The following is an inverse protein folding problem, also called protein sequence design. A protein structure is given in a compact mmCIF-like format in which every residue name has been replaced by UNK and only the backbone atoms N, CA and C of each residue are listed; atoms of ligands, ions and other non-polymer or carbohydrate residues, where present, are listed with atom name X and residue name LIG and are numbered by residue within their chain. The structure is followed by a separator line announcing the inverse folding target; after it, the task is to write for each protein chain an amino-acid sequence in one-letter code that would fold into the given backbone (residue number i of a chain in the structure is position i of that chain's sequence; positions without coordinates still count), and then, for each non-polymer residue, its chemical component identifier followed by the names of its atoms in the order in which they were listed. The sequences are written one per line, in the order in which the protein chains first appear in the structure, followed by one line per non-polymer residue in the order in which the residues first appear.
data_IF_111514377261
#
_entry.id   IF_111514377261
#
_cell.length_a   1.000
_cell.length_b   1.000
_cell.length_c   1.000
_cell.angle_alpha   90.00
_cell.angle_beta   90.00
_cell.angle_gamma   90.00
#
_symmetry.space_group_name_H-M   'P 1'
#
loop_
_entity.id
_entity.type
_entity.pdbx_description
1 polymer ?
#
# COMPACT_ATOMS: atom_id res chain seq x y z
N UNK A 1 -1.14 -49.35 -23.83
CA UNK A 1 -2.31 -48.57 -23.65
C UNK A 1 -1.37 -47.07 -23.00
N UNK A 2 -0.81 -46.48 -23.52
CA UNK A 2 -0.12 -45.41 -22.91
C UNK A 2 -0.94 -44.04 -23.43
N UNK A 3 -1.65 -43.58 -22.54
CA UNK A 3 -2.63 -42.33 -23.05
C UNK A 3 -2.01 -41.04 -23.02
N UNK A 4 -1.57 -40.64 -24.67
CA UNK A 4 -1.03 -39.71 -25.00
C UNK A 4 -1.66 -38.76 -23.95
N UNK A 5 -0.05 -38.05 -23.10
CA UNK A 5 -0.24 -36.80 -21.69
C UNK A 5 -0.15 -35.96 -23.33
N UNK A 6 -1.42 -35.12 -23.07
CA UNK A 6 -1.98 -33.93 -23.54
C UNK A 6 -1.41 -32.99 -23.14
N UNK A 7 0.36 -32.89 -23.88
CA UNK A 7 0.71 -31.37 -23.68
C UNK A 7 0.37 -30.46 -25.30
N UNK A 8 -1.10 -30.17 -25.19
CA UNK A 8 -1.17 -28.59 -25.60
C UNK A 8 0.03 -27.83 -24.96
N UNK A 9 0.85 -27.59 -25.89
CA UNK A 9 1.71 -26.28 -25.61
C UNK A 9 1.38 -25.25 -25.26
N UNK A 10 1.95 -25.09 -24.02
CA UNK A 10 1.91 -23.63 -23.08
C UNK A 10 2.35 -22.47 -23.95
N UNK A 11 1.28 -22.11 -24.92
CA UNK A 11 2.24 -21.03 -25.40
C UNK A 11 1.94 -20.06 -24.39
N UNK A 12 3.27 -19.72 -24.84
CA UNK A 12 4.24 -18.66 -23.64
C UNK A 12 3.10 -17.35 -23.76
N UNK A 13 2.40 -17.34 -22.84
CA UNK A 13 1.33 -15.90 -22.62
C UNK A 13 2.48 -14.66 -22.98
N UNK A 14 2.38 -13.83 -23.87
CA UNK A 14 3.13 -12.74 -23.53
C UNK A 14 2.25 -11.96 -23.45
N UNK A 15 2.37 -10.75 -22.53
CA UNK A 15 1.85 -9.85 -22.69
C UNK A 15 2.34 -8.63 -23.17
N UNK A 16 1.86 -8.31 -24.47
CA UNK A 16 2.01 -6.91 -25.64
C UNK A 16 1.91 -5.57 -24.91
N UNK A 17 0.75 -5.52 -24.26
CA UNK A 17 0.36 -3.92 -24.08
C UNK A 17 -0.05 -3.68 -22.63
N UNK A 18 0.27 -2.63 -22.13
CA UNK A 18 -0.35 -2.29 -20.70
C UNK A 18 -1.49 -2.48 -20.73
N UNK A 19 -2.41 -2.39 -21.15
CA UNK A 19 -3.99 -2.80 -21.51
C UNK A 19 -4.20 -4.43 -20.69
N UNK A 20 -3.30 -5.31 -21.37
CA UNK A 20 -2.99 -6.49 -21.19
C UNK A 20 -2.36 -7.10 -19.46
N UNK A 21 -1.08 -5.87 -19.56
CA UNK A 21 -0.33 -5.91 -18.04
C UNK A 21 -1.64 -5.83 -17.18
N UNK A 22 -2.19 -4.87 -17.23
CA UNK A 22 -2.93 -3.86 -16.09
C UNK A 22 -4.48 -4.58 -16.15
N UNK A 23 -4.67 -5.94 -16.90
CA UNK A 23 -5.82 -6.95 -16.66
C UNK A 23 -6.48 -7.49 -15.09
N UNK A 24 -7.22 -7.66 -14.95
CA UNK A 24 -7.61 -8.09 -13.11
C UNK A 24 -6.63 -9.29 -13.30
N UNK A 25 -6.73 -9.99 -14.23
CA UNK A 25 -6.02 -11.57 -13.87
C UNK A 25 -4.91 -11.35 -13.45
N UNK A 26 -3.83 -9.93 -14.36
CA UNK A 26 -2.70 -10.25 -13.66
C UNK A 26 -2.19 -9.27 -12.95
N UNK A 27 -2.49 -8.49 -12.33
CA UNK A 27 -2.21 -7.24 -11.81
C UNK A 27 -3.19 -7.00 -10.21
N UNK A 28 -2.14 -5.98 -9.71
CA UNK A 28 -2.93 -6.10 -8.25
C UNK A 28 -2.90 -4.56 -8.08
N UNK A 29 -3.66 -4.01 -6.79
CA UNK A 29 -3.48 -2.27 -6.78
C UNK A 29 -2.85 -2.85 -5.08
N UNK A 30 -1.85 -2.19 -5.29
CA UNK A 30 -1.04 -1.68 -3.66
C UNK A 30 -1.37 -0.38 -2.96
N UNK A 31 -2.02 -0.20 -2.30
CA UNK A 31 -2.11 0.54 -1.53
C UNK A 31 -0.75 0.76 -0.32
N UNK A 32 0.14 1.73 -0.19
CA UNK A 32 0.84 1.61 0.58
C UNK A 32 1.32 3.20 1.80
N UNK A 33 1.25 2.54 2.94
CA UNK A 33 1.38 3.61 3.96
C UNK A 33 0.41 5.17 3.84
N UNK A 34 -0.61 4.49 3.66
CA UNK A 34 -2.02 5.83 3.49
C UNK A 34 -2.52 6.01 4.75
N UNK A 35 -1.54 6.14 6.04
CA UNK A 35 -1.71 6.21 7.12
C UNK A 35 -1.77 7.82 7.71
N UNK A 36 -2.57 8.09 9.19
CA UNK A 36 -3.10 9.26 9.71
C UNK A 36 -1.86 9.82 9.47
N UNK A 37 -0.61 9.00 9.97
CA UNK A 37 0.85 10.39 10.04
C UNK A 37 1.18 11.04 8.82
N UNK A 38 0.71 10.14 8.14
CA UNK A 38 1.41 10.53 6.56
C UNK A 38 0.59 11.44 5.66
N UNK A 39 -0.53 11.46 6.35
CA UNK A 39 -1.78 12.13 5.61
C UNK A 39 -2.57 13.16 6.22
N UNK A 40 -3.03 13.06 7.49
CA UNK A 40 -3.54 13.74 8.32
C UNK A 40 -2.89 15.38 8.70
N UNK A 41 -3.35 16.29 8.77
CA UNK A 41 -3.19 17.48 9.38
C UNK A 41 -2.51 17.46 11.04
N UNK A 42 -2.61 16.30 11.63
CA UNK A 42 -2.74 15.96 12.80
C UNK A 42 -1.64 14.88 13.11
N UNK A 43 -1.20 14.23 11.77
CA UNK A 43 -0.56 13.31 11.90
C UNK A 43 1.02 13.74 11.96
N UNK A 44 1.88 12.51 11.97
CA UNK A 44 3.39 12.75 12.61
C UNK A 44 3.95 13.76 11.09
N UNK A 45 4.01 13.21 10.53
CA UNK A 45 4.46 13.79 9.16
C UNK A 45 4.37 15.67 9.55
N UNK A 46 3.27 16.28 9.36
CA UNK A 46 2.82 17.57 9.71
C UNK A 46 2.87 18.01 10.66
N UNK A 47 2.88 17.73 11.95
CA UNK A 47 3.86 17.97 13.04
C UNK A 47 5.02 18.14 12.62
N UNK A 48 6.05 17.25 11.85
CA UNK A 48 7.34 17.68 12.14
C UNK A 48 7.32 18.85 10.94
N UNK A 49 6.68 19.53 10.41
CA UNK A 49 6.59 20.64 9.22
C UNK A 49 6.37 20.29 7.92
N UNK A 50 6.15 18.99 7.57
CA UNK A 50 6.07 18.73 6.24
C UNK A 50 5.02 18.62 5.64
N UNK A 51 4.64 19.05 4.42
CA UNK A 51 3.45 19.66 3.63
C UNK A 51 3.14 18.07 3.51
N UNK A 52 1.76 17.87 3.50
CA UNK A 52 0.56 16.69 3.97
C UNK A 52 -0.67 17.18 2.71
N UNK A 53 -0.08 17.97 1.79
CA UNK A 53 -1.48 19.04 1.08
C UNK A 53 -2.08 17.92 0.06
N UNK A 54 -0.73 17.22 -0.74
CA UNK A 54 -0.21 16.64 -1.91
C UNK A 54 -1.22 15.20 -1.38
N UNK A 55 -0.89 14.26 -0.39
CA UNK A 55 -0.89 13.43 0.21
C UNK A 55 -2.96 13.43 0.40
N UNK A 56 -3.25 14.45 1.13
CA UNK A 56 -4.62 14.41 1.40
C UNK A 56 -5.33 14.97 -0.12
N UNK A 57 -4.89 15.77 -1.39
CA UNK A 57 -5.54 15.94 -2.29
C UNK A 57 -5.67 14.50 -3.14
N UNK A 58 -4.86 13.84 -3.28
CA UNK A 58 -4.74 12.45 -4.01
C UNK A 58 -5.83 11.47 -3.45
N UNK A 59 -6.38 11.15 -1.65
CA UNK A 59 -7.31 10.49 -1.14
C UNK A 59 -8.50 10.23 -1.91
N UNK A 60 -9.04 11.73 -1.95
CA UNK A 60 -10.55 11.10 -3.51
C UNK A 60 -10.32 10.10 -4.34
N UNK A 61 -8.85 10.62 -5.20
CA UNK A 61 -8.90 9.37 -5.88
C UNK A 61 -8.74 8.46 -6.42
N UNK A 62 -8.04 7.67 -5.02
CA UNK A 62 -7.57 6.72 -4.57
C UNK A 62 -8.85 5.72 -4.12
N UNK A 63 -9.60 6.79 -3.15
CA UNK A 63 -11.12 6.08 -2.97
C UNK A 63 -11.62 5.35 -3.94
N UNK A 64 -11.76 6.29 -5.25
CA UNK A 64 -12.70 5.61 -6.33
C UNK A 64 -11.86 4.42 -7.17
N UNK A 65 -10.49 4.90 -6.72
CA UNK A 65 -9.67 3.76 -7.70
C UNK A 65 -9.99 2.66 -7.29
N UNK A 66 -9.79 2.68 -5.23
CA UNK A 66 -10.32 1.28 -4.51
C UNK A 66 -11.37 0.68 -5.28
N UNK A 67 -12.59 1.59 -5.27
CA UNK A 67 -14.16 1.26 -5.77
C UNK A 67 -14.07 0.57 -7.15
N UNK A 68 -13.25 0.72 -7.69
CA UNK A 68 -13.21 0.12 -9.57
C UNK A 68 -12.17 -0.96 -9.18
N UNK A 69 -11.74 -0.97 -8.65
CA UNK A 69 -10.62 -2.17 -8.24
C UNK A 69 -11.73 -3.70 -7.63
N UNK A 70 -12.32 -2.98 -6.65
CA UNK A 70 -13.46 -4.32 -6.37
C UNK A 70 -14.93 -4.50 -7.20
N UNK A 71 -14.33 -3.29 -8.01
CA UNK A 71 -15.80 -3.45 -8.99
C UNK A 71 -15.29 -4.67 -10.07
N UNK A 72 -14.25 -4.59 -10.15
CA UNK A 72 -13.58 -5.65 -11.01
C UNK A 72 -12.68 -7.01 -10.93
N UNK A 73 -13.17 -6.99 -9.49
CA UNK A 73 -12.42 -8.08 -8.54
C UNK A 73 -10.82 -8.26 -8.52
N UNK A 74 -10.32 -7.04 -8.80
CA UNK A 74 -8.61 -6.95 -8.75
C UNK A 74 -8.13 -7.07 -7.19
N UNK A 75 -7.22 -7.90 -7.57
CA UNK A 75 -6.74 -7.98 -5.54
C UNK A 75 -6.41 -6.77 -5.34
N UNK A 76 -6.47 -6.20 -4.11
CA UNK A 76 -6.02 -5.12 -3.59
C UNK A 76 -5.27 -5.26 -2.10
N UNK A 77 -3.89 -4.96 -2.20
CA UNK A 77 -3.57 -5.27 -1.04
C UNK A 77 -3.17 -3.88 0.18
N UNK A 78 -2.95 -3.56 1.08
CA UNK A 78 -2.83 -2.66 1.94
C UNK A 78 -1.71 -3.07 2.78
N UNK A 79 -0.78 -2.01 2.65
CA UNK A 79 0.66 -2.08 3.68
C UNK A 79 0.48 -0.85 4.46
N UNK A 80 0.82 -1.53 5.35
CA UNK A 80 0.98 -0.17 6.35
C UNK A 80 2.56 -0.89 7.26
N UNK A 81 3.38 0.24 7.02
CA UNK A 81 4.44 0.80 8.29
C UNK A 81 4.14 0.30 9.74
N UNK A 82 4.83 -0.22 10.57
CA UNK A 82 4.02 -0.31 12.17
C UNK A 82 5.24 -0.15 12.65
N UNK A 83 6.00 0.38 13.78
CA UNK A 83 7.03 1.03 14.50
C UNK A 83 7.16 0.32 15.85
N UNK A 84 7.68 -0.12 16.56
CA UNK A 84 7.55 -0.91 18.20
C UNK A 84 8.91 -1.34 18.18
N UNK A 85 9.14 -1.86 19.22
CA UNK A 85 10.15 -2.53 20.25
C UNK A 85 10.77 -3.40 19.02
N UNK A 86 10.31 -4.41 18.60
CA UNK A 86 10.33 -5.52 17.98
C UNK A 86 11.19 -5.28 16.23
N UNK A 87 11.32 -3.47 15.93
CA UNK A 87 11.45 -3.31 14.03
C UNK A 87 12.17 -2.07 14.66
N UNK A 88 12.44 -1.56 15.81
CA UNK A 88 13.62 0.00 16.47
C UNK A 88 15.02 -1.19 16.76
N UNK A 89 15.42 -1.34 15.45
CA UNK A 89 17.09 -1.81 15.43
C UNK A 89 17.90 -0.80 16.19
N UNK A 90 18.75 -1.06 16.78
CA UNK A 90 19.96 0.10 16.97
C UNK A 90 20.00 0.91 16.06
N UNK A 91 20.52 0.59 14.61
CA UNK A 91 20.57 1.35 13.51
C UNK A 91 19.65 1.86 13.12
N UNK A 92 18.36 1.56 13.67
CA UNK A 92 17.08 2.90 13.25
C UNK A 92 17.11 3.62 14.40
N UNK A 93 17.35 3.81 15.56
CA UNK A 93 17.24 4.47 16.44
C UNK A 93 18.41 5.31 16.24
N UNK A 94 19.73 5.30 15.72
CA UNK A 94 20.78 5.83 15.99
C UNK A 94 20.60 6.91 15.01
N UNK A 95 19.65 6.95 13.88
CA UNK A 95 19.28 8.17 12.33
C UNK A 95 18.99 9.34 13.20
N UNK A 96 20.22 9.86 13.40
CA UNK A 96 19.79 11.73 13.73
C UNK A 96 18.81 11.86 12.59
N UNK A 97 18.99 12.08 11.66
CA UNK A 97 17.99 12.57 11.04
C UNK A 97 16.69 12.35 10.67
N UNK A 98 16.07 11.01 11.32
CA UNK A 98 14.77 11.09 11.39
C UNK A 98 14.30 10.76 12.95
N UNK A 99 15.24 11.27 13.99
CA UNK A 99 14.62 11.36 15.03
C UNK A 99 13.78 11.67 15.73
N UNK A 100 12.82 12.62 15.36
CA UNK A 100 11.48 12.83 15.12
C UNK A 100 10.56 12.10 14.51
N UNK A 101 11.01 11.59 13.69
CA UNK A 101 10.24 10.48 12.82
C UNK A 101 9.84 9.00 13.91
N UNK A 102 11.07 9.01 14.85
CA UNK A 102 10.82 8.01 15.79
C UNK A 102 9.34 7.64 16.30
N UNK A 103 8.68 8.65 16.13
CA UNK A 103 7.24 8.97 17.03
C UNK A 103 6.26 8.08 15.42
N UNK A 104 6.27 8.64 14.29
CA UNK A 104 5.70 8.01 13.02
C UNK A 104 5.03 6.39 13.71
N UNK A 105 4.20 6.64 13.33
CA UNK A 105 3.20 4.84 12.66
C UNK A 105 3.86 4.03 14.08
N UNK A 106 3.52 4.34 15.11
CA UNK A 106 3.88 3.49 16.22
C UNK A 106 2.38 2.50 16.65
N UNK A 107 3.31 1.15 17.05
CA UNK A 107 2.18 0.12 17.56
C UNK A 107 0.88 0.59 18.20
N UNK A 108 -0.32 0.44 18.15
CA UNK A 108 -1.36 0.88 18.81
C UNK A 108 -1.98 2.02 18.56
N UNK A 109 -0.84 2.88 18.11
CA UNK A 109 -1.41 4.56 18.16
C UNK A 109 -2.28 5.03 16.44
N UNK A 110 -3.07 5.51 17.18
CA UNK A 110 -4.04 6.55 15.50
C UNK A 110 -3.28 6.73 14.69
N UNK A 111 -1.92 7.32 14.68
CA UNK A 111 -0.86 7.79 13.70
C UNK A 111 -1.05 6.69 12.70
N UNK A 112 -1.08 5.35 13.36
CA UNK A 112 -0.25 3.93 12.81
C UNK A 112 -2.00 3.53 11.67
N UNK A 113 -2.96 3.96 12.12
CA UNK A 113 -3.99 3.24 11.75
C UNK A 113 -4.03 3.93 9.81
N UNK A 114 -5.08 3.15 9.12
CA UNK A 114 -5.22 3.93 7.48
C UNK A 114 -5.89 5.14 7.96
N UNK A 115 -5.78 5.89 6.80
CA UNK A 115 -6.38 7.55 7.30
C UNK A 115 -8.06 7.31 6.10
N UNK A 116 -8.54 8.05 6.63
CA UNK A 116 -10.06 7.95 6.28
C UNK A 116 -10.60 7.52 5.05
N UNK A 117 -11.53 6.34 5.29
CA UNK A 117 -12.07 5.18 4.43
C UNK A 117 -11.37 4.63 3.64
N UNK A 118 -10.01 4.10 3.49
CA UNK A 118 -9.02 3.24 3.54
C UNK A 118 -8.93 2.14 4.40
N UNK A 119 -9.62 1.37 3.85
CA UNK A 119 -9.37 0.53 4.57
C UNK A 119 -9.30 -0.95 4.40
N UNK A 120 -8.81 -2.35 4.70
CA UNK A 120 -8.85 -3.68 3.67
C UNK A 120 -10.63 -3.98 4.44
N UNK A 121 -11.25 -4.42 3.64
CA UNK A 121 -12.42 -5.20 3.19
C UNK A 121 -12.44 -6.72 3.41
N UNK A 122 -13.03 -7.75 4.37
CA UNK A 122 -13.45 -8.75 4.25
C UNK A 122 -13.27 -9.60 2.36
#
# INVERSE_FOLDING_TARGET
MLSAINRQEEKMMILRSLKERCAPQWAALLVVDVQNDFVSSKGSAAQRGEDVSAAQAMVPTLIRLIAEARRVALPIIYVKTVHGEWTDTPSWIYRKSQQSALKTCREGSWGAEFYDRISPLP
#
